data_IF_673579163081
#
_entry.id   IF_673579163081
#
_cell.length_a   1.000
_cell.length_b   1.000
_cell.length_c   1.000
_cell.angle_alpha   90.00
_cell.angle_beta   90.00
_cell.angle_gamma   90.00
#
_symmetry.space_group_name_H-M   'P 1'
#
loop_
_entity.id
_entity.type
_entity.pdbx_description
1 polymer ?
#
# COMPACT_ATOMS: atom_id res chain seq x y z
N UNK A 1 -13.55 -12.34 25.43
CA UNK A 1 -13.43 -13.47 25.26
C UNK A 1 -14.37 -14.96 25.20
N UNK A 2 -14.61 -14.95 23.60
CA UNK A 2 -15.08 -15.93 23.24
C UNK A 2 -14.91 -16.60 21.78
N UNK A 3 -13.79 -16.93 22.12
CA UNK A 3 -13.18 -17.67 20.78
C UNK A 3 -13.98 -19.37 20.48
N UNK A 4 -15.07 -19.18 20.07
CA UNK A 4 -15.70 -20.31 19.46
C UNK A 4 -14.70 -20.82 18.17
N UNK A 5 -13.83 -21.84 18.47
CA UNK A 5 -13.37 -22.57 17.77
C UNK A 5 -14.12 -24.02 17.40
N UNK A 6 -15.49 -23.51 16.37
CA UNK A 6 -15.63 -25.15 16.05
C UNK A 6 -14.63 -25.68 15.44
N UNK A 7 -14.41 -26.64 15.24
CA UNK A 7 -13.25 -27.32 15.27
C UNK A 7 -14.12 -28.17 13.49
N UNK A 8 -12.88 -28.14 12.43
CA UNK A 8 -13.42 -28.40 11.29
C UNK A 8 -13.73 -30.14 11.25
N UNK A 9 -13.10 -30.86 12.35
CA UNK A 9 -13.39 -31.88 12.86
C UNK A 9 -14.59 -32.77 13.22
N UNK A 10 -15.48 -31.87 13.70
CA UNK A 10 -17.43 -32.18 13.79
C UNK A 10 -17.70 -32.16 12.47
N UNK A 11 -17.54 -31.12 11.64
CA UNK A 11 -18.39 -31.22 9.91
C UNK A 11 -18.03 -32.46 9.44
N UNK A 12 -16.50 -33.22 10.07
CA UNK A 12 -16.32 -34.44 9.08
C UNK A 12 -17.90 -35.94 9.71
N UNK A 13 -18.32 -35.93 10.68
CA UNK A 13 -19.28 -36.64 10.83
C UNK A 13 -20.67 -36.41 10.64
N UNK A 14 -21.54 -35.54 9.50
CA UNK A 14 -22.51 -35.12 9.06
C UNK A 14 -22.37 -35.46 8.16
N UNK A 15 -23.09 -36.20 7.75
CA UNK A 15 -23.45 -36.71 5.90
C UNK A 15 -24.29 -35.61 5.47
N UNK A 16 -23.53 -34.43 4.70
CA UNK A 16 -23.59 -33.39 3.84
C UNK A 16 -22.45 -32.20 3.74
N UNK A 17 -21.45 -32.98 3.21
CA UNK A 17 -20.48 -31.83 2.63
C UNK A 17 -20.53 -31.01 1.60
N UNK A 18 -20.80 -29.90 1.52
CA UNK A 18 -21.78 -29.10 0.49
C UNK A 18 -20.26 -27.92 0.36
N UNK A 19 -19.70 -28.15 -0.15
CA UNK A 19 -18.89 -27.42 -0.76
C UNK A 19 -19.47 -26.11 -0.63
N UNK A 20 -20.53 -25.62 -0.48
CA UNK A 20 -21.03 -24.07 -0.33
C UNK A 20 -20.67 -23.62 1.38
N UNK A 21 -21.06 -24.60 2.09
CA UNK A 21 -20.62 -24.04 3.55
C UNK A 21 -18.95 -23.81 4.05
N UNK A 22 -18.55 -24.65 3.21
CA UNK A 22 -17.09 -24.70 3.49
C UNK A 22 -16.51 -23.49 3.16
N UNK A 23 -17.18 -22.57 2.20
CA UNK A 23 -16.05 -21.13 1.16
C UNK A 23 -16.99 -20.15 1.58
N UNK A 24 -18.36 -20.45 1.68
CA UNK A 24 -19.10 -18.75 2.69
C UNK A 24 -18.29 -18.40 3.67
N UNK A 25 -17.61 -19.40 3.97
CA UNK A 25 -16.88 -18.31 5.56
C UNK A 25 -15.71 -17.73 5.44
N UNK A 26 -15.33 -17.37 3.68
CA UNK A 26 -14.13 -16.90 3.07
C UNK A 26 -13.90 -16.26 1.56
N UNK A 27 -14.79 -15.75 2.20
CA UNK A 27 -14.72 -13.94 1.17
C UNK A 27 -13.32 -13.52 1.27
N UNK A 28 -11.99 -13.45 0.37
CA UNK A 28 -10.87 -12.54 0.37
C UNK A 28 -11.52 -11.89 1.10
N UNK A 29 -10.77 -11.94 2.44
CA UNK A 29 -11.00 -10.62 3.62
C UNK A 29 -10.88 -9.07 3.08
N UNK A 30 -11.90 -8.37 2.75
CA UNK A 30 -11.78 -7.19 1.53
C UNK A 30 -11.25 -6.35 3.03
N UNK A 31 -11.21 -6.56 4.64
CA UNK A 31 -10.90 -5.41 4.87
C UNK A 31 -9.09 -4.91 5.15
N UNK A 32 -8.72 -5.60 4.62
CA UNK A 32 -6.95 -5.11 4.09
C UNK A 32 -6.99 -4.47 2.44
N UNK A 33 -8.04 -4.61 1.69
CA UNK A 33 -8.09 -4.03 0.85
C UNK A 33 -8.99 -2.68 1.17
N UNK A 34 -9.90 -2.44 1.60
CA UNK A 34 -10.75 -1.26 2.35
C UNK A 34 -9.47 -0.70 3.55
N UNK A 35 -8.59 -1.58 3.97
CA UNK A 35 -7.35 -0.64 4.77
C UNK A 35 -6.68 0.15 3.93
N UNK A 36 -6.28 0.01 2.93
CA UNK A 36 -5.75 0.89 1.57
C UNK A 36 -6.16 2.13 1.59
N UNK A 37 -7.61 2.36 1.55
CA UNK A 37 -8.12 3.56 1.37
C UNK A 37 -8.48 4.07 2.41
N UNK A 38 -8.18 3.46 3.19
CA UNK A 38 -8.01 4.50 5.01
C UNK A 38 -6.97 5.46 4.57
N UNK A 39 -7.24 6.63 5.49
CA UNK A 39 -6.24 8.01 6.15
C UNK A 39 -5.46 7.23 6.91
N UNK A 40 -4.36 7.82 7.06
CA UNK A 40 -3.10 7.22 8.19
C UNK A 40 -4.16 7.53 9.85
N UNK A 41 -4.78 8.64 10.00
CA UNK A 41 -5.82 8.73 11.08
C UNK A 41 -6.62 8.05 11.14
N UNK A 42 -7.38 7.32 9.99
CA UNK A 42 -8.47 6.30 10.22
C UNK A 42 -7.71 4.68 10.62
N UNK A 43 -6.62 4.43 9.78
CA UNK A 43 -6.18 3.34 10.21
C UNK A 43 -5.55 2.87 11.41
N UNK A 44 -4.76 3.82 12.16
CA UNK A 44 -4.56 3.82 13.63
C UNK A 44 -4.36 5.40 14.12
N UNK A 45 -5.70 5.48 14.54
CA UNK A 45 -6.08 6.67 15.43
C UNK A 45 -4.88 6.87 16.49
N UNK A 46 -4.69 6.16 17.52
CA UNK A 46 -3.96 5.86 18.35
C UNK A 46 -2.02 5.81 17.94
N UNK A 47 -1.70 5.60 16.92
CA UNK A 47 -0.53 5.54 16.35
C UNK A 47 0.07 6.94 15.77
N UNK A 48 -1.19 7.58 15.41
CA UNK A 48 -1.41 8.97 14.69
C UNK A 48 -1.20 10.01 15.40
N UNK A 49 -1.65 9.84 16.65
CA UNK A 49 -1.80 11.05 17.44
C UNK A 49 -0.81 10.89 18.29
N UNK A 50 0.15 10.23 18.56
CA UNK A 50 1.40 9.88 19.20
C UNK A 50 2.40 10.35 18.11
N UNK A 51 2.34 9.89 16.78
CA UNK A 51 2.81 11.05 15.74
C UNK A 51 2.95 11.88 15.68
N UNK A 52 1.76 12.60 15.70
CA UNK A 52 1.16 13.32 15.62
C UNK A 52 1.42 14.47 16.25
N UNK A 53 1.45 14.09 17.62
CA UNK A 53 2.19 14.57 18.80
C UNK A 53 3.92 14.88 18.76
N UNK A 54 4.03 13.81 18.79
CA UNK A 54 5.80 13.77 18.29
C UNK A 54 6.39 15.06 17.13
N UNK A 55 5.99 14.85 16.52
CA UNK A 55 5.60 15.87 15.36
C UNK A 55 5.60 17.55 15.37
N UNK A 56 4.30 17.45 16.15
CA UNK A 56 4.11 19.18 16.94
C UNK A 56 4.89 19.46 17.56
N UNK A 57 5.43 18.31 18.83
CA UNK A 57 5.86 19.25 19.88
C UNK A 57 7.71 18.84 19.85
N UNK A 58 7.86 18.10 18.97
CA UNK A 58 9.75 17.90 18.80
C UNK A 58 10.19 17.89 17.42
N UNK A 59 9.92 17.71 16.64
CA UNK A 59 10.14 17.93 15.18
C UNK A 59 10.08 19.13 14.39
N UNK A 60 8.61 19.71 14.96
CA UNK A 60 8.24 21.34 14.27
C UNK A 60 9.50 22.21 14.58
N UNK A 61 9.31 22.10 16.36
CA UNK A 61 10.53 23.15 16.54
C UNK A 61 11.97 23.20 16.27
N UNK A 62 12.56 21.77 15.94
CA UNK A 62 13.63 21.32 14.88
C UNK A 62 13.91 21.97 13.70
N UNK A 63 12.40 21.38 13.33
CA UNK A 63 12.83 21.79 11.93
C UNK A 63 12.65 23.59 11.51
N UNK A 64 12.54 24.23 12.22
CA UNK A 64 12.55 25.54 12.79
C UNK A 64 13.74 26.30 12.83
N UNK A 65 14.26 25.16 13.67
CA UNK A 65 15.96 25.37 14.07
C UNK A 65 16.81 25.37 12.77
N UNK A 66 16.87 24.01 12.61
CA UNK A 66 17.23 23.86 10.54
C UNK A 66 17.06 24.73 9.28
N UNK A 67 15.94 25.63 10.10
CA UNK A 67 15.01 26.31 8.37
C UNK A 67 16.11 27.21 9.57
N UNK A 68 16.11 28.01 10.22
CA UNK A 68 16.89 29.19 10.73
C UNK A 68 18.19 29.57 10.32
N UNK A 69 19.11 28.18 10.33
CA UNK A 69 20.82 27.78 9.94
C UNK A 69 20.46 27.62 8.75
N UNK A 70 19.66 27.34 7.76
CA UNK A 70 19.70 27.36 6.15
C UNK A 70 19.58 29.07 6.17
N UNK A 71 18.55 29.86 6.07
CA UNK A 71 18.39 30.84 5.94
C UNK A 71 20.04 31.85 5.99
N UNK A 72 20.12 31.86 7.38
CA UNK A 72 21.87 32.31 7.28
C UNK A 72 22.80 31.93 6.56
N UNK A 73 22.89 30.73 5.62
CA UNK A 73 23.49 30.29 4.74
C UNK A 73 23.08 30.65 3.25
N UNK A 74 21.95 30.95 3.23
CA UNK A 74 21.57 31.14 1.79
C UNK A 74 21.66 32.85 2.19
N UNK A 75 21.51 33.75 3.12
CA UNK A 75 21.66 34.77 3.21
C UNK A 75 23.33 35.33 3.07
N UNK A 76 24.10 34.32 3.45
CA UNK A 76 25.48 34.99 3.33
C UNK A 76 26.12 34.44 1.59
N UNK A 77 25.45 33.42 1.36
CA UNK A 77 25.46 33.32 -0.33
C UNK A 77 25.19 34.23 -1.24
N UNK A 78 23.96 35.04 -0.56
CA UNK A 78 23.24 36.03 -1.71
C UNK A 78 24.44 37.11 -1.16
N UNK A 79 24.28 37.60 0.14
CA UNK A 79 25.58 38.53 0.59
C UNK A 79 26.80 38.52 -0.37
N UNK A 80 27.42 37.51 -0.52
CA UNK A 80 29.06 37.13 -1.32
C UNK A 80 28.44 37.50 -2.90
N UNK A 81 27.39 36.42 -3.21
CA UNK A 81 26.88 36.69 -5.14
C UNK A 81 27.29 38.68 -5.17
N UNK A 82 26.51 39.35 -4.26
CA UNK A 82 26.11 41.07 -4.74
C UNK A 82 27.58 41.58 -4.72
N UNK A 83 28.34 41.07 -3.34
CA UNK A 83 29.56 41.69 -3.32
C UNK A 83 30.50 41.66 -4.71
N UNK A 84 30.77 40.07 -4.63
CA UNK A 84 30.80 39.96 -6.06
C UNK A 84 31.19 40.75 -7.45
N UNK A 85 29.36 40.79 -7.17
CA UNK A 85 28.97 41.65 -8.69
C UNK A 85 29.03 43.26 -8.40
N UNK A 86 29.58 43.66 -7.56
CA UNK A 86 29.78 45.38 -7.12
C UNK A 86 28.50 45.77 -7.36
N UNK A 87 27.96 45.34 -6.90
CA UNK A 87 26.71 45.85 -5.76
C UNK A 87 26.37 46.14 -4.52
N UNK A 88 25.54 46.22 -4.41
CA UNK A 88 24.78 46.69 -2.94
C UNK A 88 23.83 45.98 -3.20
N UNK A 89 23.64 45.53 -1.49
CA UNK A 89 22.54 44.22 -0.70
C UNK A 89 21.29 45.42 -1.00
N UNK A 90 20.51 45.20 -2.01
CA UNK A 90 18.61 46.20 -1.74
C UNK A 90 18.11 44.90 -1.27
N UNK A 91 16.86 45.41 -0.69
CA UNK A 91 15.63 44.97 -0.34
C UNK A 91 14.87 44.47 -1.08
N UNK A 92 15.26 44.98 -2.28
CA UNK A 92 14.45 44.14 -3.59
C UNK A 92 14.68 42.64 -3.69
N UNK A 93 16.44 42.49 -3.58
CA UNK A 93 16.96 41.41 -4.13
C UNK A 93 16.71 40.41 -2.60
N UNK A 94 16.81 40.95 -1.42
CA UNK A 94 16.41 40.25 0.08
C UNK A 94 14.82 39.55 0.14
N UNK A 95 13.80 40.31 -0.39
CA UNK A 95 12.32 40.27 -0.45
C UNK A 95 11.70 38.85 -1.24
N UNK A 96 12.52 38.31 -2.09
CA UNK A 96 11.94 37.01 -2.17
C UNK A 96 12.45 35.57 -1.80
N UNK A 97 13.87 35.97 -1.34
CA UNK A 97 14.49 35.23 0.32
C UNK A 97 13.71 35.12 1.21
N UNK A 98 13.09 36.01 1.58
CA UNK A 98 12.85 36.32 2.88
C UNK A 98 11.38 35.53 2.71
N UNK A 99 10.29 35.77 1.70
CA UNK A 99 8.83 35.51 1.26
C UNK A 99 8.78 34.03 1.42
N UNK A 100 10.46 33.27 0.93
CA UNK A 100 10.09 31.97 0.66
C UNK A 100 10.45 31.22 1.75
N UNK A 101 11.18 31.94 2.43
CA UNK A 101 11.48 31.77 4.77
C UNK A 101 10.12 31.20 4.73
N UNK A 102 9.23 32.74 4.65
CA UNK A 102 7.77 32.40 5.45
C UNK A 102 6.81 31.52 4.90
N UNK A 103 6.90 31.27 3.44
CA UNK A 103 6.17 29.88 2.96
C UNK A 103 6.83 28.65 3.66
N UNK A 104 7.84 28.36 3.70
CA UNK A 104 8.70 27.38 3.90
C UNK A 104 7.63 26.98 5.89
N UNK A 105 8.38 28.09 6.43
CA UNK A 105 8.17 27.82 7.81
C UNK A 105 6.30 27.57 7.65
N UNK A 106 5.39 28.30 7.36
CA UNK A 106 4.47 27.56 7.17
C UNK A 106 3.84 26.38 6.66
N UNK A 107 4.48 25.97 5.62
CA UNK A 107 4.95 24.24 5.42
C UNK A 107 5.21 23.57 6.76
N UNK A 108 6.15 23.73 7.41
CA UNK A 108 6.38 23.28 8.52
C UNK A 108 5.50 22.92 9.58
N UNK A 109 5.05 24.31 9.65
CA UNK A 109 3.67 23.89 11.10
C UNK A 109 2.72 23.15 10.17
N UNK A 110 2.13 22.91 9.25
CA UNK A 110 1.07 22.27 8.12
C UNK A 110 1.27 20.98 7.78
N UNK A 111 2.89 20.42 7.92
CA UNK A 111 3.59 19.03 7.30
C UNK A 111 2.59 18.07 7.28
N UNK A 112 1.62 17.89 8.74
CA UNK A 112 0.70 16.59 9.07
C UNK A 112 -0.22 16.45 7.81
N UNK A 113 -0.74 17.78 7.45
CA UNK A 113 -1.59 18.27 6.36
C UNK A 113 -1.49 17.17 4.93
N UNK A 114 -0.02 17.92 4.77
CA UNK A 114 0.63 17.75 3.86
C UNK A 114 0.81 16.23 3.19
N UNK A 115 1.29 15.26 4.56
CA UNK A 115 1.41 13.95 3.92
C UNK A 115 -0.17 13.46 3.74
N UNK A 116 -0.88 13.87 4.88
CA UNK A 116 -2.59 13.14 4.40
C UNK A 116 -3.14 13.82 2.94
N UNK A 117 -3.02 14.86 2.80
CA UNK A 117 -3.00 14.76 1.28
C UNK A 117 -2.28 14.09 0.03
N UNK A 118 -1.19 14.02 0.47
CA UNK A 118 -0.80 13.25 -0.72
C UNK A 118 -1.08 11.49 -0.44
N UNK A 119 -1.80 11.11 0.62
CA UNK A 119 -2.15 9.42 1.31
C UNK A 119 -3.62 9.76 0.32
N UNK A 120 -4.32 10.97 0.48
CA UNK A 120 -5.73 11.68 0.59
C UNK A 120 -5.71 11.23 -1.26
N UNK A 121 -4.80 12.05 -1.97
CA UNK A 121 -4.77 11.47 -3.18
C UNK A 121 -4.58 10.25 -4.03
N UNK A 122 -4.10 9.12 -3.38
CA UNK A 122 -4.07 7.69 -3.39
C UNK A 122 -4.64 7.04 -2.95
N UNK A 123 -5.57 7.50 -2.13
CA UNK A 123 -6.55 6.75 -1.91
C UNK A 123 -7.83 6.62 -2.58
N UNK A 124 -8.22 7.65 -3.47
CA UNK A 124 -8.52 8.69 -4.18
C UNK A 124 -8.35 7.81 -5.44
N UNK A 125 -7.55 7.55 -5.58
CA UNK A 125 -6.62 7.23 -7.06
C UNK A 125 -7.61 5.28 -6.57
N UNK A 126 -7.42 4.76 -5.65
CA UNK A 126 -7.40 3.42 -5.28
C UNK A 126 -8.93 3.63 -5.33
N UNK A 127 -9.80 4.10 -4.85
CA UNK A 127 -11.23 4.21 -4.86
C UNK A 127 -11.54 4.32 -6.41
N UNK A 128 -11.63 4.73 -7.20
CA UNK A 128 -12.02 4.79 -9.11
C UNK A 128 -11.35 3.80 -9.58
N UNK A 129 -9.99 2.87 -9.02
CA UNK A 129 -9.62 1.84 -9.53
C UNK A 129 -10.89 0.85 -9.08
N UNK A 130 -11.09 0.99 -7.69
CA UNK A 130 -12.16 -0.12 -7.00
C UNK A 130 -13.45 0.05 -7.89
N UNK A 131 -14.11 1.25 -8.13
CA UNK A 131 -15.17 0.76 -9.32
C UNK A 131 -15.27 0.81 -10.46
N UNK A 132 -14.13 0.43 -11.22
CA UNK A 132 -13.98 0.04 -12.01
C UNK A 132 -13.71 -1.53 -12.31
N UNK A 133 -13.09 -1.75 -11.60
CA UNK A 133 -13.33 -3.77 -11.19
C UNK A 133 -14.19 -3.64 -11.14
N UNK A 134 -14.96 -3.30 -9.94
CA UNK A 134 -16.27 -3.41 -9.41
C UNK A 134 -17.46 -3.52 -10.66
N UNK A 135 -16.99 -2.91 -11.39
CA UNK A 135 -17.97 -2.75 -12.98
C UNK A 135 -17.71 -4.56 -13.32
N UNK A 136 -16.09 -5.30 -13.60
CA UNK A 136 -15.79 -6.17 -14.68
C UNK A 136 -16.57 -7.09 -13.98
N UNK A 137 -17.13 -7.77 -12.82
CA UNK A 137 -18.34 -8.84 -12.72
C UNK A 137 -17.51 -10.34 -12.69
N UNK A 138 -16.05 -10.45 -12.04
CA UNK A 138 -15.42 -11.87 -12.02
C UNK A 138 -16.13 -12.03 -10.63
N UNK A 139 -17.49 -12.61 -10.41
CA UNK A 139 -17.95 -13.45 -9.04
C UNK A 139 -16.84 -14.09 -8.81
N UNK A 140 -16.32 -14.61 -7.83
CA UNK A 140 -15.50 -15.68 -7.34
C UNK A 140 -16.43 -16.88 -7.24
N UNK A 141 -16.79 -17.51 -8.26
CA UNK A 141 -17.23 -18.80 -8.45
C UNK A 141 -16.39 -19.85 -7.61
N UNK A 142 -17.24 -20.36 -6.49
CA UNK A 142 -16.09 -21.11 -5.73
C UNK A 142 -16.59 -22.37 -7.09
N UNK A 143 -15.14 -23.15 -7.10
CA UNK A 143 -15.07 -24.55 -7.89
C UNK A 143 -16.55 -25.36 -7.01
N UNK A 144 -17.94 -25.32 -7.56
CA UNK A 144 -18.47 -26.26 -7.46
C UNK A 144 -18.97 -27.17 -8.73
N UNK A 145 -18.08 -28.30 -8.41
CA UNK A 145 -18.36 -29.07 -9.22
C UNK A 145 -17.45 -30.10 -9.77
N UNK A 146 -17.05 -30.88 -8.43
CA UNK A 146 -15.86 -32.18 -9.25
C UNK A 146 -16.69 -33.14 -8.81
N UNK A 147 -17.50 -34.31 -9.05
CA UNK A 147 -17.52 -35.75 -8.68
C UNK A 147 -16.69 -36.39 -9.18
N UNK A 148 -15.08 -36.54 -8.56
CA UNK A 148 -14.51 -37.40 -8.31
C UNK A 148 -15.41 -38.90 -8.44
N UNK A 149 -15.15 -40.12 -9.83
CA UNK A 149 -15.74 -40.96 -9.63
C UNK A 149 -14.78 -42.03 -9.21
N UNK A 150 -14.80 -42.78 -8.04
CA UNK A 150 -13.93 -43.14 -7.03
C UNK A 150 -13.25 -43.02 -5.86
N UNK A 151 -12.97 -43.93 -5.05
CA UNK A 151 -12.54 -42.90 -3.37
C UNK A 151 -11.14 -42.66 -3.66
N UNK A 152 -10.32 -43.15 -4.24
CA UNK A 152 -8.88 -42.77 -4.59
C UNK A 152 -8.99 -41.10 -5.28
N UNK A 153 -9.56 -41.20 -6.05
CA UNK A 153 -9.83 -39.51 -6.76
C UNK A 153 -10.76 -38.86 -5.97
N UNK A 154 -11.36 -38.63 -5.16
CA UNK A 154 -12.32 -38.03 -4.32
C UNK A 154 -11.20 -37.74 -3.11
N UNK A 155 -9.96 -38.66 -2.61
CA UNK A 155 -8.94 -38.19 -2.31
C UNK A 155 -7.94 -37.06 -2.50
N UNK A 156 -7.76 -37.30 -4.05
CA UNK A 156 -6.77 -36.53 -4.41
C UNK A 156 -7.17 -35.00 -4.33
N UNK A 157 -8.74 -34.82 -4.97
CA UNK A 157 -9.16 -33.74 -5.17
C UNK A 157 -9.39 -32.93 -3.97
N UNK A 158 -9.80 -33.76 -2.81
CA UNK A 158 -9.85 -32.93 -1.44
C UNK A 158 -8.52 -32.71 -0.89
N UNK A 159 -6.79 -33.62 -1.31
CA UNK A 159 -5.71 -33.09 -0.65
C UNK A 159 -5.51 -31.33 -1.89
N UNK A 160 -5.75 -31.59 -3.06
CA UNK A 160 -5.66 -30.17 -3.79
C UNK A 160 -6.21 -29.37 -3.24
N UNK A 161 -7.53 -29.43 -3.27
CA UNK A 161 -8.81 -28.49 -2.66
C UNK A 161 -7.84 -27.90 -1.05
N UNK A 162 -7.69 -28.56 -0.22
CA UNK A 162 -6.98 -28.30 0.91
C UNK A 162 -5.80 -27.04 0.33
N UNK A 163 -5.00 -27.84 -0.68
CA UNK A 163 -3.49 -27.05 -0.48
C UNK A 163 -3.83 -25.70 -1.41
N UNK A 164 -4.98 -25.75 -1.80
CA UNK A 164 -5.74 -24.20 -2.39
C UNK A 164 -6.04 -23.45 -1.27
N UNK A 165 -6.81 -23.89 -0.51
CA UNK A 165 -7.20 -23.20 0.61
C UNK A 165 -5.99 -22.48 1.30
N UNK A 166 -5.35 -23.61 1.56
CA UNK A 166 -4.08 -22.95 2.53
C UNK A 166 -3.26 -22.09 1.85
N UNK A 167 -2.75 -22.25 0.23
CA UNK A 167 -2.33 -21.22 -0.56
C UNK A 167 -2.72 -19.49 -0.62
N UNK A 168 -4.50 -19.85 -0.80
CA UNK A 168 -5.03 -18.41 -0.49
C UNK A 168 -5.38 -17.61 1.12
N UNK A 169 -5.30 -18.60 1.94
CA UNK A 169 -5.29 -17.97 3.34
C UNK A 169 -3.47 -17.35 3.34
N UNK A 170 -2.69 -18.00 2.84
CA UNK A 170 -0.97 -17.49 3.23
C UNK A 170 -1.20 -16.54 1.92
N UNK A 171 -1.63 -15.78 0.84
CA UNK A 171 -1.89 -14.84 0.43
C UNK A 171 -2.70 -13.64 0.49
N UNK A 172 -3.66 -13.94 1.09
CA UNK A 172 -4.64 -13.18 2.24
C UNK A 172 -3.58 -12.43 3.17
N UNK A 173 -3.42 -13.53 4.09
CA UNK A 173 -2.45 -12.89 5.30
C UNK A 173 -0.98 -12.11 4.98
N UNK A 174 -0.56 -12.23 3.79
CA UNK A 174 0.39 -11.70 2.83
C UNK A 174 0.01 -10.51 2.51
N UNK A 175 -0.91 -9.97 2.20
CA UNK A 175 -1.46 -8.48 2.14
C UNK A 175 -2.24 -7.75 3.05
N UNK A 176 -2.59 -8.14 4.22
CA UNK A 176 -2.70 -7.66 5.44
C UNK A 176 -1.44 -7.62 5.89
N UNK A 177 -0.12 -8.09 5.88
CA UNK A 177 1.00 -8.05 6.61
C UNK A 177 1.96 -6.45 5.63
N UNK A 178 1.70 -6.85 4.49
CA UNK A 178 2.35 -5.93 3.27
C UNK A 178 1.92 -4.37 3.91
N UNK A 179 0.10 -4.42 3.78
CA UNK A 179 -0.04 -3.22 3.84
C UNK A 179 -0.09 -2.30 5.43
N UNK A 180 -0.02 -3.34 6.36
CA UNK A 180 0.46 -3.16 7.72
C UNK A 180 2.16 -2.43 7.67
N UNK A 181 2.89 -3.23 7.20
CA UNK A 181 4.34 -2.82 7.16
C UNK A 181 4.69 -1.04 6.28
N UNK A 182 3.59 -0.90 5.25
CA UNK A 182 3.86 0.21 4.48
C UNK A 182 2.82 1.21 5.13
N UNK A 183 1.56 1.19 6.40
CA UNK A 183 1.58 2.36 6.84
C UNK A 183 2.30 2.74 8.52
N UNK A 184 3.56 1.48 8.78
CA UNK A 184 4.34 1.78 9.60
C UNK A 184 5.32 2.57 8.99
N UNK A 185 5.76 2.21 7.80
CA UNK A 185 6.84 2.79 6.91
C UNK A 185 6.43 4.46 6.89
N UNK A 186 4.90 4.61 6.76
CA UNK A 186 4.32 6.32 6.41
C UNK A 186 4.24 6.41 8.06
N UNK A 187 4.07 6.39 9.03
CA UNK A 187 4.23 6.64 10.25
C UNK A 187 5.68 6.50 10.34
N UNK A 188 6.51 6.03 10.66
CA UNK A 188 7.73 6.92 10.91
C UNK A 188 8.24 7.95 10.21
N UNK A 189 8.12 7.93 8.50
CA UNK A 189 8.26 8.74 8.05
C UNK A 189 7.57 10.53 8.12
N UNK A 190 6.49 10.38 8.76
CA UNK A 190 5.78 12.07 9.10
C UNK A 190 6.76 12.68 10.55
N UNK A 191 7.33 12.25 11.60
CA UNK A 191 7.91 12.73 11.96
C UNK A 191 8.97 13.88 11.84
N UNK A 192 9.75 13.02 10.58
CA UNK A 192 10.87 13.38 9.81
C UNK A 192 10.40 14.17 8.54
N UNK A 193 9.17 14.72 8.34
CA UNK A 193 9.00 15.77 7.39
C UNK A 193 9.60 17.28 7.90
N UNK A 194 9.19 17.99 8.95
CA UNK A 194 9.04 18.98 9.52
C UNK A 194 11.00 19.45 8.85
N UNK A 195 11.48 18.24 9.17
CA UNK A 195 13.45 18.51 8.96
C UNK A 195 13.85 18.71 7.75
N UNK A 196 13.30 17.75 6.43
CA UNK A 196 13.64 17.57 5.46
C UNK A 196 12.98 18.60 4.31
N UNK A 197 11.76 19.23 4.88
CA UNK A 197 11.61 20.74 4.12
C UNK A 197 12.09 21.73 4.20
N UNK A 198 12.68 22.29 5.17
CA UNK A 198 13.70 23.20 5.13
C UNK A 198 15.16 22.95 3.80
N UNK A 199 14.94 21.80 3.76
CA UNK A 199 16.61 21.92 2.97
C UNK A 199 16.32 22.50 1.07
N UNK A 200 14.55 22.87 1.22
CA UNK A 200 14.05 22.95 -0.26
C UNK A 200 15.08 24.08 -0.47
N UNK A 201 15.10 24.89 0.26
CA UNK A 201 15.81 26.30 0.30
C UNK A 201 16.97 26.21 -0.25
N UNK A 202 17.77 25.38 0.26
CA UNK A 202 19.04 24.92 0.17
C UNK A 202 19.87 24.72 -1.47
N UNK A 203 20.11 25.13 -2.35
CA UNK A 203 20.84 24.73 -3.74
C UNK A 203 21.04 23.21 -3.47
N UNK A 204 22.02 23.54 -2.23
CA UNK A 204 23.12 22.26 -1.55
C UNK A 204 22.23 21.05 -1.25
N UNK A 205 21.33 21.48 -0.37
CA UNK A 205 20.28 20.74 0.64
C UNK A 205 19.17 19.83 -0.52
N UNK A 206 18.67 20.84 -1.58
CA UNK A 206 17.51 20.18 -2.22
C UNK A 206 17.50 19.07 -2.52
N UNK A 207 18.55 18.33 -2.82
CA UNK A 207 18.26 16.92 -3.15
C UNK A 207 17.74 15.68 -2.42
N UNK A 208 18.35 16.62 -1.09
CA UNK A 208 17.94 15.69 0.24
C UNK A 208 16.20 15.86 0.81
N UNK A 209 16.10 17.20 0.60
CA UNK A 209 14.68 17.27 0.49
C UNK A 209 13.30 16.39 -0.64
N UNK A 210 14.35 16.78 -1.63
CA UNK A 210 13.25 16.26 -3.04
C UNK A 210 13.49 14.55 -2.91
N UNK A 211 14.73 13.94 -2.58
CA UNK A 211 14.33 12.31 -2.02
C UNK A 211 13.61 12.37 -1.02
N UNK A 212 13.21 12.73 -0.15
CA UNK A 212 12.37 12.54 1.07
C UNK A 212 11.41 12.80 0.41
N UNK A 213 10.87 13.67 -0.37
CA UNK A 213 9.16 13.74 -1.04
C UNK A 213 9.15 12.34 -1.66
N UNK A 214 10.05 11.82 -2.93
CA UNK A 214 10.14 11.12 -3.05
C UNK A 214 10.02 9.83 -2.78
N UNK A 215 10.43 9.59 -1.69
CA UNK A 215 9.93 8.04 -0.41
C UNK A 215 8.67 8.40 -0.33
N UNK A 216 8.15 9.78 0.09
CA UNK A 216 6.91 9.25 0.66
C UNK A 216 6.00 8.97 -0.58
N UNK A 217 5.83 9.55 -1.61
CA UNK A 217 5.51 9.38 -3.29
C UNK A 217 5.05 7.59 -3.22
N UNK A 218 7.30 7.16 -3.24
CA UNK A 218 6.64 5.39 -3.17
C UNK A 218 5.60 4.75 -2.60
N UNK A 219 5.77 5.35 -1.35
CA UNK A 219 4.77 4.18 -0.24
C UNK A 219 3.16 4.59 -0.48
N UNK A 220 3.18 6.21 -1.01
CA UNK A 220 1.49 6.27 -1.82
C UNK A 220 1.26 5.23 -2.81
N UNK A 221 2.53 5.59 -4.22
CA UNK A 221 2.01 4.41 -5.32
C UNK A 221 2.53 3.26 -4.96
N UNK A 222 2.81 2.23 -4.03
CA UNK A 222 2.98 0.92 -3.43
C UNK A 222 1.69 0.68 -3.13
N UNK A 223 0.85 1.29 -2.36
CA UNK A 223 -0.57 1.04 -1.70
C UNK A 223 -1.14 1.10 -2.90
N UNK A 224 -1.08 1.88 -4.15
CA UNK A 224 -2.24 1.46 -5.62
C UNK A 224 -1.33 0.36 -5.98
N UNK A 225 -0.75 0.38 -6.08
CA UNK A 225 -0.13 -1.37 -6.51
C UNK A 225 -0.61 -2.37 -6.24
N UNK A 226 -0.09 -2.30 -5.17
CA UNK A 226 -0.97 -3.39 -4.40
C UNK A 226 -2.84 -3.67 -4.51
N UNK A 227 -3.16 -2.64 -4.31
CA UNK A 227 -4.39 -2.92 -4.77
C UNK A 227 -4.96 -2.96 -6.48
N UNK A 228 -4.12 -2.30 -7.19
CA UNK A 228 -4.18 -3.18 -8.59
C UNK A 228 -3.76 -4.55 -8.49
N UNK A 229 -2.90 -5.04 -8.11
CA UNK A 229 -2.42 -5.98 -8.14
C UNK A 229 -3.47 -7.23 -7.61
N UNK A 230 -3.82 -7.46 -6.29
CA UNK A 230 -5.13 -7.79 -5.86
C UNK A 230 -6.26 -7.86 -6.79
N UNK A 231 -6.47 -6.42 -7.27
CA UNK A 231 -7.93 -6.24 -8.23
C UNK A 231 -7.94 -6.62 -9.53
N UNK A 232 -6.68 -7.44 -10.19
CA UNK A 232 -6.49 -8.05 -11.25
C UNK A 232 -6.38 -9.61 -11.39
N UNK A 233 -6.63 -10.17 -9.83
CA UNK A 233 -6.72 -11.34 -9.37
C UNK A 233 -7.29 -12.05 -9.86
N UNK A 234 -8.97 -12.03 -9.57
CA UNK A 234 -10.14 -12.50 -10.22
C UNK A 234 -10.25 -12.61 -11.46
N UNK A 235 -9.65 -11.65 -12.12
CA UNK A 235 -9.75 -11.26 -13.76
C UNK A 235 -8.96 -12.82 -14.92
N UNK A 236 -7.51 -12.91 -13.71
CA UNK A 236 -6.83 -14.31 -14.47
C UNK A 236 -7.40 -15.34 -14.12
N UNK A 237 -7.71 -15.67 -12.86
CA UNK A 237 -8.89 -16.62 -12.64
C UNK A 237 -9.84 -17.14 -13.60
N UNK A 238 -10.76 -16.23 -13.57
CA UNK A 238 -11.88 -16.09 -14.96
C UNK A 238 -11.61 -16.68 -15.99
N UNK A 239 -10.57 -16.03 -16.56
CA UNK A 239 -9.52 -16.72 -18.12
C UNK A 239 -9.28 -17.60 -18.12
N UNK A 240 -8.89 -18.61 -16.93
CA UNK A 240 -8.80 -20.04 -17.10
C UNK A 240 -10.11 -21.02 -16.38
N UNK A 241 -11.20 -19.93 -16.41
CA UNK A 241 -12.38 -20.93 -16.10
C UNK A 241 -13.26 -21.02 -17.43
N UNK A 242 -12.84 -19.94 -18.35
CA UNK A 242 -13.75 -20.12 -19.50
C UNK A 242 -13.46 -21.37 -20.85
N UNK A 243 -12.23 -21.79 -20.50
CA UNK A 243 -11.65 -22.98 -20.91
C UNK A 243 -12.36 -24.30 -20.66
N UNK A 244 -13.78 -24.25 -20.12
CA UNK A 244 -13.76 -25.61 -19.56
C UNK A 244 -15.44 -25.95 -19.25
N UNK A 245 -15.64 -25.62 -20.46
CA UNK A 245 -17.28 -25.53 -19.92
C UNK A 245 -17.46 -26.85 -20.68
N UNK A 246 -17.03 -27.69 -21.42
CA UNK A 246 -17.38 -28.63 -22.09
C UNK A 246 -16.97 -30.41 -21.56
N UNK A 247 -17.20 -29.99 -20.25
CA UNK A 247 -17.42 -31.82 -19.80
C UNK A 247 -15.95 -32.59 -19.66
N UNK A 248 -15.44 -31.76 -18.65
CA UNK A 248 -13.98 -31.84 -18.28
C UNK A 248 -13.86 -33.24 -18.09
N UNK A 249 -13.20 -33.83 -17.98
CA UNK A 249 -12.34 -35.37 -17.24
C UNK A 249 -11.41 -34.91 -15.98
N UNK A 250 -11.09 -35.74 -15.39
CA UNK A 250 -10.12 -35.70 -14.16
C UNK A 250 -8.96 -34.97 -14.44
N UNK A 251 -8.46 -34.78 -15.45
CA UNK A 251 -7.02 -34.38 -16.17
C UNK A 251 -7.28 -32.56 -16.62
N UNK A 252 -8.45 -32.39 -16.92
CA UNK A 252 -8.88 -30.77 -16.64
C UNK A 252 -8.86 -30.31 -15.69
N UNK A 253 -9.55 -30.71 -14.63
CA UNK A 253 -9.59 -30.61 -13.40
C UNK A 253 -8.43 -30.33 -12.94
N UNK A 254 -7.65 -31.10 -12.55
CA UNK A 254 -6.31 -31.23 -12.09
C UNK A 254 -5.55 -29.97 -12.33
N UNK A 255 -5.36 -29.84 -14.17
CA UNK A 255 -5.13 -28.46 -14.95
C UNK A 255 -5.64 -27.16 -13.89
N UNK A 256 -6.89 -27.22 -13.86
CA UNK A 256 -7.59 -25.86 -13.40
C UNK A 256 -6.97 -25.66 -12.19
N UNK A 257 -6.91 -26.69 -11.31
CA UNK A 257 -6.27 -26.43 -9.90
C UNK A 257 -4.69 -26.06 -9.81
N UNK A 258 -4.02 -26.78 -10.79
CA UNK A 258 -3.07 -26.16 -10.88
C UNK A 258 -2.70 -24.99 -11.05
N UNK A 259 -3.05 -24.52 -12.25
CA UNK A 259 -3.28 -22.97 -12.80
C UNK A 259 -3.79 -22.17 -11.44
N UNK A 260 -4.60 -22.33 -10.84
CA UNK A 260 -5.15 -21.68 -9.96
C UNK A 260 -3.73 -21.51 -8.67
N UNK A 261 -2.79 -22.57 -8.42
CA UNK A 261 -1.62 -22.71 -7.47
C UNK A 261 -0.80 -21.95 -7.76
N UNK A 262 -0.74 -22.06 -9.07
CA UNK A 262 0.89 -21.32 -9.70
C UNK A 262 0.19 -19.78 -9.91
N UNK A 263 -0.64 -19.65 -10.10
CA UNK A 263 -1.46 -17.82 -10.05
C UNK A 263 -1.68 -17.48 -8.77
N UNK A 264 -1.58 -17.98 -7.72
CA UNK A 264 -1.14 -17.27 -6.29
C UNK A 264 -0.48 -17.38 -5.66
N UNK A 265 0.82 -18.07 -6.44
CA UNK A 265 2.45 -17.87 -6.06
C UNK A 265 2.91 -16.28 -6.82
N UNK A 266 2.30 -16.44 -8.25
CA UNK A 266 2.67 -15.09 -8.96
C UNK A 266 2.10 -13.75 -7.77
N UNK A 267 0.86 -14.07 -7.24
CA UNK A 267 0.65 -12.91 -6.66
C UNK A 267 1.34 -12.33 -5.59
N UNK A 268 1.76 -13.55 -4.62
CA UNK A 268 2.72 -13.20 -3.50
C UNK A 268 4.08 -12.60 -4.27
N UNK A 269 4.52 -13.60 -5.14
CA UNK A 269 5.94 -12.60 -6.18
C UNK A 269 5.78 -11.20 -6.66
N UNK A 270 4.41 -11.12 -6.98
CA UNK A 270 4.15 -9.58 -7.66
C UNK A 270 3.71 -8.61 -6.55
N UNK A 271 3.17 -9.38 -5.33
CA UNK A 271 3.21 -8.60 -3.86
C UNK A 271 4.38 -8.24 -3.52
N UNK A 272 5.28 -8.95 -2.77
CA UNK A 272 6.79 -8.61 -2.82
C UNK A 272 7.42 -7.81 -3.68
N UNK A 273 7.36 -7.86 -5.03
CA UNK A 273 8.05 -6.97 -5.90
C UNK A 273 7.29 -5.65 -5.99
N UNK A 274 6.24 -5.11 -5.12
CA UNK A 274 5.29 -3.71 -5.47
C UNK A 274 5.94 -2.94 -4.97
N UNK A 275 6.77 -2.89 -4.10
CA UNK A 275 7.47 -1.71 -3.70
C UNK A 275 8.80 -1.32 -4.26
N UNK A 276 9.74 -1.94 -5.11
CA UNK A 276 10.59 -2.33 -6.19
C UNK A 276 9.89 -1.50 -7.54
N UNK A 277 8.92 -1.70 -8.10
CA UNK A 277 7.99 -1.38 -9.03
C UNK A 277 7.87 0.30 -8.66
N UNK A 278 6.94 0.56 -7.63
CA UNK A 278 7.01 2.01 -7.17
C UNK A 278 8.16 2.86 -7.35
N UNK A 279 9.74 1.93 -6.67
CA UNK A 279 10.78 2.73 -6.55
C UNK A 279 11.17 2.94 -8.20
N UNK A 280 10.70 2.09 -8.93
CA UNK A 280 10.91 2.39 -10.21
C UNK A 280 10.33 2.95 -11.24
N UNK A 281 8.99 3.21 -10.78
CA UNK A 281 7.93 4.35 -11.39
C UNK A 281 8.20 6.05 -11.14
N UNK A 282 9.17 6.26 -10.04
CA UNK A 282 9.58 7.34 -9.37
C UNK A 282 10.72 7.91 -9.52
N UNK A 283 11.33 6.83 -10.92
CA UNK A 283 12.89 7.19 -10.90
C UNK A 283 13.86 6.98 -9.83
N UNK A 284 13.75 6.17 -9.00
CA UNK A 284 14.91 5.54 -7.85
C UNK A 284 15.00 4.53 -7.96
#
# INVERSE_FOLDING_TARGET
MNLSLVSPFVYLASEKISAENLFEGFNVDLQSTVDLIKSLSSYNPTVWTYMSSITKSVMQPLGVAILSVVLILEFSKMAKKIANSGGAMTFEALAPMLISYIMVAVVITNTTVIVEAIIGIASHAIEQVASIVAHGGAKYDTISGLKGSGFIGRMIVGFFALLIWLVRIVSAAMVNLLVSIRFIQLYLMIPFAPLTIPTFLSDEWKSIGIGYLKNIMVYAVQGVLIFLIVSLVPLFESAGKIAVSNGAGVLQSLAIMFGSLVQAILLIIALVGSQRTARSILGM
#
